data_IF_985214806926
#
_entry.id   IF_985214806926
#
_cell.length_a   1.000
_cell.length_b   1.000
_cell.length_c   1.000
_cell.angle_alpha   90.00
_cell.angle_beta   90.00
_cell.angle_gamma   90.00
#
_symmetry.space_group_name_H-M   'P 1'
#
loop_
_entity.id
_entity.type
_entity.pdbx_description
1 polymer ?
#
# COMPACT_ATOMS: atom_id res chain seq x y z
N UNK A 1 5.18 -20.78 -9.84
CA UNK A 1 5.21 -19.67 -9.91
C UNK A 1 3.95 -19.41 -10.95
N UNK A 2 3.17 -18.84 -10.49
CA UNK A 2 1.73 -18.69 -11.22
C UNK A 2 1.66 -17.25 -11.92
N UNK A 3 2.08 -17.28 -13.19
CA UNK A 3 2.22 -15.96 -14.15
C UNK A 3 0.38 -15.59 -13.88
N UNK A 4 -0.14 -14.39 -13.63
CA UNK A 4 -1.42 -13.95 -13.67
C UNK A 4 -1.08 -13.66 -14.65
N UNK A 5 -1.47 -14.64 -15.91
CA UNK A 5 -1.65 -14.10 -17.43
C UNK A 5 -2.72 -13.11 -17.21
N UNK A 6 -2.73 -11.81 -16.90
CA UNK A 6 -4.06 -10.78 -16.66
C UNK A 6 -3.78 -10.97 -18.56
N UNK A 7 -4.80 -11.43 -18.99
CA UNK A 7 -4.50 -10.93 -20.77
C UNK A 7 -5.68 -9.23 -20.72
N UNK A 8 -4.57 -8.56 -20.93
CA UNK A 8 -5.25 -7.51 -21.30
C UNK A 8 -6.20 -7.93 -22.70
N UNK A 9 -7.68 -7.27 -22.72
CA UNK A 9 -8.61 -7.46 -23.54
C UNK A 9 -8.17 -6.55 -24.61
N UNK A 10 -8.81 -6.95 -25.89
CA UNK A 10 -8.40 -5.46 -26.68
C UNK A 10 -9.82 -5.49 -26.58
N UNK A 11 -10.48 -4.15 -25.89
CA UNK A 11 -11.42 -3.14 -25.86
C UNK A 11 -11.60 -2.33 -26.99
N UNK A 12 -13.14 -3.09 -27.21
CA UNK A 12 -13.96 -2.18 -28.69
C UNK A 12 -14.40 -0.33 -28.42
N UNK A 13 -14.47 -0.33 -27.02
CA UNK A 13 -15.62 0.67 -26.83
C UNK A 13 -15.11 1.58 -25.58
N UNK A 14 -15.06 2.81 -24.85
CA UNK A 14 -14.75 3.18 -23.99
C UNK A 14 -15.19 2.21 -22.67
N UNK A 15 -16.36 1.95 -23.07
CA UNK A 15 -17.26 1.11 -21.61
C UNK A 15 -16.71 -0.08 -21.42
N UNK A 16 -16.51 -0.88 -22.41
CA UNK A 16 -15.29 -2.32 -21.86
C UNK A 16 -13.68 -1.70 -21.13
N UNK A 17 -13.64 -0.40 -21.68
CA UNK A 17 -12.45 0.03 -21.12
C UNK A 17 -12.43 0.19 -19.43
N UNK A 18 -13.45 0.74 -19.12
CA UNK A 18 -13.84 1.49 -18.02
C UNK A 18 -14.49 -0.17 -17.11
N UNK A 19 -14.92 -0.88 -17.51
CA UNK A 19 -15.57 -2.03 -17.08
C UNK A 19 -14.64 -2.93 -16.57
N UNK A 20 -13.43 -2.73 -17.61
CA UNK A 20 -11.78 -3.89 -16.95
C UNK A 20 -11.02 -3.21 -16.11
N UNK A 21 -10.90 -1.74 -16.25
CA UNK A 21 -10.67 -0.65 -14.69
C UNK A 21 -11.16 -0.74 -13.74
N UNK A 22 -12.50 -0.84 -13.41
CA UNK A 22 -13.64 -1.08 -12.48
C UNK A 22 -13.08 -2.82 -11.85
N UNK A 23 -12.86 -3.55 -12.56
CA UNK A 23 -12.38 -4.89 -12.36
C UNK A 23 -11.40 -5.06 -11.56
N UNK A 24 -10.23 -4.53 -12.49
CA UNK A 24 -9.02 -4.04 -11.19
C UNK A 24 -8.98 -3.57 -10.33
N UNK A 25 -9.78 -2.24 -10.05
CA UNK A 25 -9.71 -1.19 -8.95
C UNK A 25 -10.38 -2.53 -7.94
N UNK A 26 -11.19 -3.34 -8.04
CA UNK A 26 -11.97 -4.34 -7.08
C UNK A 26 -10.66 -5.24 -6.23
N UNK A 27 -9.58 -5.68 -7.51
CA UNK A 27 -8.52 -6.35 -7.29
C UNK A 27 -7.80 -5.50 -6.48
N UNK A 28 -7.04 -4.51 -6.46
CA UNK A 28 -6.36 -3.78 -6.31
C UNK A 28 -6.67 -3.38 -5.05
N UNK A 29 -8.19 -2.80 -4.68
CA UNK A 29 -8.06 -2.38 -3.41
C UNK A 29 -8.32 -3.92 -2.05
N UNK A 30 -8.73 -4.97 -2.76
CA UNK A 30 -8.82 -6.04 -2.00
C UNK A 30 -6.81 -6.60 -1.66
N UNK A 31 -6.22 -6.48 -2.77
CA UNK A 31 -4.18 -6.12 -1.78
C UNK A 31 -4.48 -5.23 -1.64
N UNK A 32 -4.97 -4.25 -1.07
CA UNK A 32 -4.81 -2.99 -0.39
C UNK A 32 -5.29 -3.47 1.31
N UNK A 33 -6.25 -3.91 1.00
CA UNK A 33 -6.80 -4.76 2.47
C UNK A 33 -6.01 -5.44 3.14
N UNK A 34 -5.48 -6.70 2.25
CA UNK A 34 -4.54 -7.51 2.36
C UNK A 34 -3.37 -6.61 3.18
N UNK A 35 -2.67 -6.35 2.54
CA UNK A 35 -1.40 -5.30 2.71
C UNK A 35 -1.41 -4.74 3.83
N UNK A 36 -2.72 -3.99 4.24
CA UNK A 36 -3.07 -3.41 5.31
C UNK A 36 -3.32 -4.20 6.85
N UNK A 37 -4.26 -5.49 6.39
CA UNK A 37 -3.81 -6.34 7.52
C UNK A 37 -2.42 -6.85 8.13
N UNK A 38 -1.33 -6.84 7.46
CA UNK A 38 0.12 -7.06 7.83
C UNK A 38 0.27 -6.11 8.47
N UNK A 39 -0.02 -4.70 7.84
CA UNK A 39 1.04 -2.79 8.15
C UNK A 39 0.08 -3.38 9.81
N UNK A 40 -0.87 -3.92 10.19
CA UNK A 40 -1.34 -3.61 11.53
C UNK A 40 -0.64 -4.61 12.11
N UNK A 41 -0.96 -6.31 12.09
CA UNK A 41 0.50 -6.50 12.90
C UNK A 41 1.80 -6.60 13.17
N UNK A 42 2.33 -5.61 11.69
CA UNK A 42 3.71 -5.16 12.49
C UNK A 42 3.46 -3.48 13.11
N UNK A 43 2.51 -3.44 13.63
CA UNK A 43 2.53 -2.79 14.81
C UNK A 43 2.19 -3.19 15.93
N UNK A 44 1.93 -4.53 16.11
CA UNK A 44 2.18 -5.65 17.36
C UNK A 44 3.79 -5.64 17.98
N UNK A 45 4.15 -5.78 17.03
CA UNK A 45 6.09 -5.42 17.44
C UNK A 45 6.46 -4.42 17.54
N UNK A 46 5.84 -3.39 17.30
CA UNK A 46 6.40 -1.79 17.78
C UNK A 46 6.31 -1.79 19.28
N UNK A 47 7.24 -1.15 20.08
CA UNK A 47 7.15 -0.98 21.35
C UNK A 47 6.45 0.42 21.77
N UNK A 48 6.89 1.40 20.69
CA UNK A 48 7.15 2.86 20.38
C UNK A 48 6.31 3.52 19.52
N UNK A 49 5.76 4.56 19.92
CA UNK A 49 5.25 5.67 18.60
C UNK A 49 6.68 5.46 17.60
N UNK A 50 7.52 6.12 18.05
CA UNK A 50 9.10 6.51 17.84
C UNK A 50 9.59 5.25 16.13
N UNK A 51 9.20 4.16 16.84
CA UNK A 51 9.08 2.84 15.76
C UNK A 51 8.44 2.96 14.82
N UNK A 52 7.17 3.52 14.69
CA UNK A 52 6.49 3.61 13.85
C UNK A 52 6.71 4.29 12.05
N UNK A 53 7.71 5.10 11.89
CA UNK A 53 8.29 5.40 11.23
C UNK A 53 9.81 4.96 10.80
N UNK A 54 9.90 4.08 9.72
CA UNK A 54 10.44 2.97 9.92
C UNK A 54 11.71 3.68 8.15
N UNK A 55 12.12 4.87 8.32
CA UNK A 55 12.76 5.44 6.79
C UNK A 55 13.57 3.97 6.19
N UNK A 56 14.51 3.60 6.47
CA UNK A 56 15.32 2.59 5.81
C UNK A 56 14.38 1.80 5.38
N UNK A 57 13.44 1.17 6.11
CA UNK A 57 12.53 0.25 5.25
C UNK A 57 11.46 0.93 4.34
N UNK A 58 10.69 1.96 4.20
CA UNK A 58 10.99 2.66 3.20
C UNK A 58 11.35 3.06 2.01
N UNK A 59 12.64 3.15 1.81
CA UNK A 59 13.85 3.22 1.17
C UNK A 59 13.45 1.83 0.42
N UNK A 60 13.95 0.62 1.10
CA UNK A 60 13.89 -0.36 0.68
C UNK A 60 12.72 -1.15 -0.13
N UNK A 61 11.40 -0.70 0.83
CA UNK A 61 10.30 -0.95 -0.03
C UNK A 61 10.20 -0.29 -1.80
N UNK A 62 10.47 1.12 -1.72
CA UNK A 62 10.64 2.00 -3.02
C UNK A 62 11.70 1.41 -4.38
N UNK A 63 12.53 1.00 -3.66
CA UNK A 63 13.58 0.31 -4.28
C UNK A 63 12.92 -1.08 -4.68
N UNK A 64 12.51 -2.06 -4.58
CA UNK A 64 12.16 -3.28 -4.94
C UNK A 64 11.17 -3.22 -5.41
N UNK A 65 9.93 -2.10 -5.80
CA UNK A 65 8.45 -1.48 -7.01
C UNK A 65 9.32 -1.12 -7.69
N UNK A 66 9.95 -0.69 -7.72
CA UNK A 66 10.81 0.03 -8.29
C UNK A 66 11.11 -0.41 -9.92
N UNK A 67 11.76 -1.59 -8.74
CA UNK A 67 12.69 -2.99 -10.17
C UNK A 67 11.73 -3.61 -10.41
N UNK A 68 10.44 -4.21 -9.62
CA UNK A 68 9.37 -4.97 -10.16
C UNK A 68 8.25 -4.23 -11.13
N UNK A 69 8.86 -2.80 -11.08
CA UNK A 69 7.75 -2.32 -12.39
C UNK A 69 8.35 -2.59 -13.64
N UNK A 70 9.84 -2.09 -13.49
CA UNK A 70 10.75 -2.92 -14.84
C UNK A 70 10.63 -4.13 -15.30
N UNK A 71 10.29 -4.79 -14.29
CA UNK A 71 10.18 -6.45 -14.79
C UNK A 71 9.34 -6.59 -15.07
N UNK A 72 8.14 -5.89 -15.01
CA UNK A 72 6.65 -6.53 -15.50
C UNK A 72 6.01 -5.00 -16.42
N UNK A 73 6.99 -4.07 -16.64
CA UNK A 73 6.83 -3.15 -17.92
C UNK A 73 5.54 -2.03 -17.58
N UNK A 74 5.78 -2.34 -16.07
CA UNK A 74 5.02 -0.79 -15.28
C UNK A 74 5.79 0.28 -15.62
N UNK A 75 4.93 1.77 -15.64
CA UNK A 75 5.42 2.60 -15.96
C UNK A 75 6.19 3.40 -14.34
N UNK A 76 7.72 3.37 -13.94
CA UNK A 76 8.09 3.53 -12.77
C UNK A 76 7.62 4.49 -12.19
N UNK A 77 7.52 5.77 -12.73
CA UNK A 77 6.79 7.00 -11.97
C UNK A 77 5.56 6.72 -11.47
N UNK A 78 4.58 6.02 -12.02
CA UNK A 78 3.17 5.65 -11.57
C UNK A 78 3.33 4.91 -10.42
N UNK A 79 4.28 3.91 -10.48
CA UNK A 79 4.59 2.90 -9.43
C UNK A 79 4.89 3.54 -7.96
N UNK A 80 5.93 4.19 -8.43
CA UNK A 80 6.69 5.55 -7.19
C UNK A 80 5.74 6.00 -6.24
N UNK A 81 5.22 6.92 -7.44
CA UNK A 81 3.89 8.23 -6.69
C UNK A 81 2.55 7.17 -5.63
N UNK A 82 2.20 5.96 -6.53
CA UNK A 82 1.45 4.88 -5.79
C UNK A 82 1.64 4.53 -4.54
N UNK A 83 3.06 3.80 -4.31
CA UNK A 83 3.69 3.15 -3.14
C UNK A 83 4.26 4.36 -1.94
N UNK A 84 4.55 5.77 -2.81
CA UNK A 84 4.91 6.58 -1.50
C UNK A 84 3.41 7.26 -1.13
N UNK A 85 2.58 7.14 -1.54
CA UNK A 85 1.19 7.28 -1.12
C UNK A 85 0.56 6.79 -0.22
N UNK A 86 0.68 5.30 -0.72
CA UNK A 86 -0.10 4.01 -0.21
C UNK A 86 0.80 3.62 0.97
N UNK A 87 2.28 4.24 1.17
CA UNK A 87 3.29 3.84 2.38
C UNK A 87 2.91 4.92 3.67
N UNK A 88 2.77 6.28 2.86
CA UNK A 88 2.82 7.46 3.70
C UNK A 88 0.93 7.43 4.22
N UNK A 89 0.10 6.80 3.93
CA UNK A 89 -1.36 6.48 3.90
C UNK A 89 -1.27 5.75 5.56
N UNK A 90 -0.72 4.49 5.55
CA UNK A 90 -0.45 3.31 5.94
C UNK A 90 0.25 3.71 7.37
N UNK A 91 1.09 5.07 7.26
CA UNK A 91 1.99 5.10 8.13
C UNK A 91 0.97 5.75 9.54
N UNK A 92 0.20 6.91 8.37
CA UNK A 92 -0.54 7.51 9.08
C UNK A 92 -1.88 6.88 10.04
N UNK A 93 -2.29 5.87 9.53
CA UNK A 93 -3.22 4.75 10.06
C UNK A 93 -2.77 4.02 11.45
N UNK A 94 -1.25 3.56 11.21
CA UNK A 94 -0.98 3.03 12.14
C UNK A 94 -0.93 3.92 13.38
N UNK A 95 -0.37 5.37 13.08
CA UNK A 95 -0.32 6.36 14.06
C UNK A 95 -1.66 6.28 14.66
N UNK A 96 -2.83 6.59 13.98
CA UNK A 96 -3.54 7.06 14.68
C UNK A 96 -4.28 5.05 15.66
N UNK A 97 -4.11 4.24 14.99
CA UNK A 97 -3.98 3.38 15.48
C UNK A 97 -3.35 2.75 17.32
N UNK A 98 -2.20 3.13 17.09
CA UNK A 98 -1.46 3.35 18.09
C UNK A 98 -1.67 4.39 18.92
N UNK A 99 -2.22 5.54 19.04
CA UNK A 99 -3.21 6.53 19.78
C UNK A 99 -4.21 6.19 20.21
N UNK A 100 -5.01 5.35 19.31
CA UNK A 100 -6.06 4.74 20.11
C UNK A 100 -6.22 3.65 21.31
N UNK A 101 -4.82 2.87 21.29
CA UNK A 101 -4.56 1.82 22.26
C UNK A 101 -3.71 2.45 23.46
N UNK A 102 -2.93 3.66 22.99
CA UNK A 102 -2.10 4.36 23.92
C UNK A 102 -2.92 5.57 24.02
N UNK A 103 -3.68 6.10 25.26
CA UNK A 103 -4.43 7.42 25.23
C UNK A 103 -3.60 8.27 25.67
N UNK A 104 -2.78 9.74 26.04
CA UNK A 104 -2.36 10.87 26.50
C UNK A 104 -2.81 10.34 27.78
N UNK A 105 -2.23 10.43 28.75
CA UNK A 105 -2.82 10.80 30.09
C UNK A 105 -3.85 12.12 30.13
N UNK A 106 -4.59 12.17 30.60
CA UNK A 106 -5.43 13.47 31.38
C UNK A 106 -4.56 14.13 31.50
N UNK A 107 -4.14 15.50 30.69
CA UNK A 107 -3.86 16.87 31.78
C UNK A 107 -4.31 16.76 32.81
N UNK A 108 -3.47 17.18 33.71
CA UNK A 108 -3.70 17.46 35.35
C UNK A 108 -3.62 18.93 35.57
N UNK A 109 -4.98 19.43 35.30
CA UNK A 109 -5.71 20.97 35.48
C UNK A 109 -4.50 21.15 36.93
#
# INVERSE_FOLDING_TARGET
MTRIAHRIAQCASLAEVRQNIDRLDRELVTLIAERGAYVKQAAGFKKTAAEVPAPPRVVQVLAKVNALALEVGAEPAVVDATWRAMIAAFIDSERLHQAALHPPAPQAN
#
